data_IF_002539887125
#
_entry.id   IF_002539887125
#
_cell.length_a   1.000
_cell.length_b   1.000
_cell.length_c   1.000
_cell.angle_alpha   90.00
_cell.angle_beta   90.00
_cell.angle_gamma   90.00
#
_symmetry.space_group_name_H-M   'P 1'
#
loop_
_entity.id
_entity.type
_entity.pdbx_description
1 polymer ?
#
# COMPACT_ATOMS: atom_id res chain seq x y z
N UNK A 1 -7.80 -58.12 49.29
CA UNK A 1 -7.17 -56.90 48.21
C UNK A 1 -7.53 -55.98 47.79
N UNK A 2 -7.38 -54.60 48.56
CA UNK A 2 -7.93 -54.04 48.28
C UNK A 2 -7.88 -53.40 46.82
N UNK A 3 -9.10 -53.01 45.93
CA UNK A 3 -9.38 -52.43 44.71
C UNK A 3 -8.78 -51.09 44.82
N UNK A 4 -8.20 -51.04 43.80
CA UNK A 4 -7.22 -49.41 43.67
C UNK A 4 -8.67 -48.88 42.62
N UNK A 5 -9.40 -48.03 43.66
CA UNK A 5 -10.57 -46.78 43.36
C UNK A 5 -9.48 -46.09 42.28
N UNK A 6 -9.51 -46.40 40.44
CA UNK A 6 -9.25 -45.27 39.43
C UNK A 6 -10.65 -43.89 40.31
N UNK A 7 -10.14 -43.31 40.60
CA UNK A 7 -10.37 -41.99 40.78
C UNK A 7 -10.53 -41.56 39.30
N UNK A 8 -12.00 -42.17 38.44
CA UNK A 8 -12.23 -41.55 37.20
C UNK A 8 -12.91 -40.16 37.80
N UNK A 9 -12.23 -38.94 36.61
CA UNK A 9 -12.40 -37.38 37.13
C UNK A 9 -14.37 -37.78 36.92
N UNK A 10 -14.56 -38.32 36.21
CA UNK A 10 -16.58 -39.13 36.01
C UNK A 10 -17.22 -38.98 37.53
N UNK A 11 -16.72 -39.45 38.54
CA UNK A 11 -17.00 -39.95 39.77
C UNK A 11 -17.17 -39.11 40.89
N UNK A 12 -17.35 -37.72 40.71
CA UNK A 12 -17.50 -36.66 41.74
C UNK A 12 -19.01 -35.99 41.48
N UNK A 13 -19.70 -35.57 42.45
CA UNK A 13 -20.91 -34.94 42.19
C UNK A 13 -21.01 -33.44 41.41
N UNK A 14 -22.20 -33.14 40.58
CA UNK A 14 -21.44 -31.94 39.68
C UNK A 14 -21.34 -30.59 40.73
N UNK A 15 -22.45 -31.09 41.86
CA UNK A 15 -21.70 -29.74 43.16
C UNK A 15 -20.30 -29.37 43.43
N UNK A 16 -19.67 -30.84 43.71
CA UNK A 16 -17.70 -30.88 43.66
C UNK A 16 -17.38 -30.09 42.17
N UNK A 17 -18.01 -30.26 41.52
CA UNK A 17 -17.15 -29.72 40.21
C UNK A 17 -17.19 -28.23 40.14
N UNK A 18 -18.47 -27.96 40.27
CA UNK A 18 -19.09 -26.54 39.86
C UNK A 18 -18.10 -25.72 41.61
N UNK A 19 -17.93 -26.20 42.78
CA UNK A 19 -17.15 -26.21 43.82
C UNK A 19 -15.26 -25.34 43.22
N UNK A 20 -15.31 -26.87 42.58
CA UNK A 20 -13.73 -27.07 42.05
C UNK A 20 -13.50 -25.79 41.37
N UNK A 21 -14.18 -25.71 40.01
CA UNK A 21 -14.44 -24.76 39.47
C UNK A 21 -14.54 -23.05 39.84
N UNK A 22 -15.01 -23.11 40.84
CA UNK A 22 -15.24 -21.82 41.36
C UNK A 22 -14.59 -21.25 42.15
N UNK A 23 -13.71 -22.23 42.91
CA UNK A 23 -12.90 -22.08 43.75
C UNK A 23 -11.68 -21.50 42.45
N UNK A 24 -11.23 -22.14 41.33
CA UNK A 24 -10.07 -22.19 40.86
C UNK A 24 -10.15 -20.70 40.31
N UNK A 25 -10.97 -20.32 39.79
CA UNK A 25 -11.72 -18.89 39.90
C UNK A 25 -11.00 -17.28 40.32
N UNK A 26 -11.92 -17.83 41.58
CA UNK A 26 -11.51 -17.06 42.97
C UNK A 26 -9.89 -17.11 43.40
N UNK A 27 -9.16 -17.96 43.45
CA UNK A 27 -7.75 -17.97 43.57
C UNK A 27 -6.99 -17.32 42.05
N UNK A 28 -7.62 -16.94 41.06
CA UNK A 28 -6.75 -16.57 39.69
C UNK A 28 -6.19 -18.15 39.28
N UNK A 29 -6.69 -19.22 39.63
CA UNK A 29 -5.83 -20.15 38.45
C UNK A 29 -6.47 -20.74 37.37
N UNK A 30 -7.55 -20.42 37.30
CA UNK A 30 -8.76 -20.58 36.05
C UNK A 30 -9.26 -19.39 35.59
N UNK A 31 -8.90 -19.25 34.01
CA UNK A 31 -9.35 -18.24 33.29
C UNK A 31 -10.70 -18.55 32.69
N UNK A 32 -11.34 -17.54 31.90
CA UNK A 32 -12.50 -17.64 30.86
C UNK A 32 -11.63 -18.71 29.99
N UNK A 33 -10.47 -18.74 28.97
CA UNK A 33 -9.92 -19.51 28.40
C UNK A 33 -9.78 -21.05 28.93
N UNK A 34 -9.31 -21.26 30.01
CA UNK A 34 -9.47 -22.82 30.36
C UNK A 34 -10.87 -23.24 30.61
N UNK A 35 -11.24 -22.65 31.51
CA UNK A 35 -13.09 -22.97 31.27
C UNK A 35 -13.80 -23.20 30.06
N UNK A 36 -13.39 -22.38 28.87
CA UNK A 36 -13.54 -22.85 27.47
C UNK A 36 -13.27 -24.26 26.94
N UNK A 37 -11.84 -23.97 27.27
CA UNK A 37 -11.21 -25.15 26.98
C UNK A 37 -11.61 -26.75 27.93
N UNK A 38 -11.78 -26.72 28.58
CA UNK A 38 -12.61 -27.59 29.55
C UNK A 38 -13.62 -28.41 29.09
N UNK A 39 -14.89 -27.09 28.78
CA UNK A 39 -15.92 -27.39 28.30
C UNK A 39 -15.56 -28.26 27.00
N UNK A 40 -14.60 -28.19 26.07
CA UNK A 40 -14.37 -29.11 25.26
C UNK A 40 -13.46 -30.66 25.14
N UNK A 41 -13.22 -30.98 26.74
CA UNK A 41 -12.72 -32.23 26.91
C UNK A 41 -14.03 -32.74 27.61
N UNK A 42 -14.93 -32.55 27.97
CA UNK A 42 -16.02 -33.58 28.46
C UNK A 42 -17.34 -32.88 28.45
N UNK A 43 -18.40 -33.75 27.98
CA UNK A 43 -19.69 -33.01 28.27
C UNK A 43 -20.33 -32.53 29.31
N UNK A 44 -20.07 -33.41 30.78
CA UNK A 44 -20.30 -33.01 32.11
C UNK A 44 -19.79 -31.58 32.35
N UNK A 45 -18.31 -31.57 32.69
CA UNK A 45 -18.10 -30.63 32.35
C UNK A 45 -18.59 -28.99 31.80
N UNK A 46 -19.10 -28.89 30.54
CA UNK A 46 -19.61 -28.41 29.43
C UNK A 46 -21.07 -28.16 30.05
N UNK A 47 -21.77 -29.12 30.76
CA UNK A 47 -22.70 -28.39 31.63
C UNK A 47 -22.71 -27.89 32.45
N UNK A 48 -21.54 -27.61 33.60
CA UNK A 48 -21.13 -27.75 34.92
C UNK A 48 -21.17 -25.93 34.30
N UNK A 49 -20.12 -25.58 33.39
CA UNK A 49 -19.45 -24.83 32.51
C UNK A 49 -20.26 -23.67 32.31
N UNK A 50 -22.22 -24.18 31.98
CA UNK A 50 -22.75 -22.92 31.45
C UNK A 50 -23.65 -22.61 32.61
N UNK A 51 -23.35 -22.89 33.71
CA UNK A 51 -23.71 -22.22 35.21
C UNK A 51 -23.52 -21.22 35.37
N UNK A 52 -24.66 -19.86 35.78
CA UNK A 52 -24.08 -18.69 35.96
C UNK A 52 -23.30 -18.44 37.43
N UNK A 53 -23.69 -19.19 37.92
CA UNK A 53 -22.28 -19.00 39.65
C UNK A 53 -21.00 -18.92 39.14
N UNK A 54 -20.61 -19.92 37.83
CA UNK A 54 -19.50 -19.79 37.58
C UNK A 54 -18.95 -18.30 36.62
N UNK A 55 -19.71 -17.78 36.04
CA UNK A 55 -19.26 -16.78 35.16
C UNK A 55 -19.47 -15.38 35.90
N UNK A 56 -20.32 -15.34 36.95
CA UNK A 56 -20.44 -14.31 37.85
C UNK A 56 -19.35 -13.63 38.76
N UNK A 57 -18.35 -14.32 39.27
CA UNK A 57 -17.31 -14.38 39.85
C UNK A 57 -16.16 -13.90 39.20
N UNK A 58 -16.32 -14.71 38.01
CA UNK A 58 -15.24 -14.41 36.88
C UNK A 58 -15.40 -13.06 36.07
N UNK A 59 -16.38 -12.53 35.84
CA UNK A 59 -17.37 -11.08 35.61
C UNK A 59 -16.67 -10.07 36.84
N UNK A 60 -16.92 -10.05 37.76
CA UNK A 60 -17.13 -9.31 38.87
C UNK A 60 -15.39 -8.98 38.62
N UNK A 61 -14.29 -9.72 38.99
CA UNK A 61 -13.21 -10.02 39.09
C UNK A 61 -12.43 -9.28 37.90
N UNK A 62 -12.79 -9.59 36.18
CA UNK A 62 -12.55 -9.01 35.56
C UNK A 62 -12.68 -7.64 35.04
N UNK A 63 -13.90 -6.94 35.64
CA UNK A 63 -14.35 -5.91 35.41
C UNK A 63 -13.59 -4.97 36.64
N UNK A 64 -13.06 -5.80 37.87
CA UNK A 64 -12.14 -4.74 38.78
C UNK A 64 -11.00 -4.60 38.34
N UNK A 65 -10.12 -5.36 37.85
CA UNK A 65 -9.24 -5.73 36.89
C UNK A 65 -9.17 -4.28 35.78
N UNK A 66 -10.23 -3.94 35.10
CA UNK A 66 -10.09 -2.84 34.18
C UNK A 66 -10.35 -1.82 34.96
N UNK A 67 -10.96 -1.48 36.37
CA UNK A 67 -11.34 -0.21 36.85
C UNK A 67 -9.99 0.83 37.53
N UNK A 68 -8.97 -0.61 38.00
CA UNK A 68 -7.51 -0.36 38.78
C UNK A 68 -6.64 -0.16 37.53
N UNK A 69 -6.70 -1.02 36.82
CA UNK A 69 -5.37 -0.24 35.30
C UNK A 69 -5.57 0.62 34.45
N UNK A 70 -6.18 1.60 34.95
CA UNK A 70 -6.40 2.56 33.60
C UNK A 70 -5.08 3.55 33.69
N UNK A 71 -4.01 2.85 33.23
CA UNK A 71 -3.34 4.16 32.48
C UNK A 71 -2.35 3.76 31.18
N UNK A 72 -2.96 2.71 30.49
CA UNK A 72 -2.26 2.57 29.26
C UNK A 72 -3.60 1.79 28.09
N UNK A 73 -4.02 1.18 28.53
CA UNK A 73 -4.84 0.74 27.24
C UNK A 73 -6.45 1.38 27.04
N UNK A 74 -6.71 1.73 25.96
CA UNK A 74 -7.73 2.58 25.56
C UNK A 74 -8.78 1.30 24.43
N UNK A 75 -9.08 0.96 25.71
CA UNK A 75 -10.26 -0.15 25.61
C UNK A 75 -11.58 0.35 26.52
N UNK A 76 -11.90 1.77 25.50
CA UNK A 76 -13.11 2.51 26.29
C UNK A 76 -14.22 1.30 26.36
N UNK A 77 -14.57 0.51 27.62
CA UNK A 77 -15.78 -0.16 27.93
C UNK A 77 -16.41 0.86 28.75
N UNK A 78 -17.62 1.83 28.75
CA UNK A 78 -18.52 2.49 29.21
C UNK A 78 -18.75 1.37 30.59
N UNK A 79 -18.46 1.56 32.10
CA UNK A 79 -19.00 1.14 33.09
C UNK A 79 -20.71 2.03 32.92
N UNK A 80 -21.44 1.31 32.50
CA UNK A 80 -23.27 1.96 32.21
C UNK A 80 -23.88 0.39 31.58
N UNK A 81 -23.27 -0.72 32.45
CA UNK A 81 -24.73 -2.01 32.37
C UNK A 81 -24.52 -2.21 33.64
N UNK A 82 -24.67 -1.56 34.57
CA UNK A 82 -26.05 -1.74 35.83
C UNK A 82 -27.12 -1.99 35.34
N UNK A 83 -27.29 -3.34 35.35
CA UNK A 83 -28.93 -4.11 34.90
C UNK A 83 -28.96 -4.50 36.12
N UNK A 84 -30.70 -4.37 36.38
CA UNK A 84 -31.52 -4.90 37.18
C UNK A 84 -31.34 -6.45 37.27
N UNK A 85 -31.67 -7.04 38.34
CA UNK A 85 -31.68 -8.20 39.43
C UNK A 85 -31.82 -9.57 38.36
N UNK A 86 -33.27 -8.85 37.56
CA UNK A 86 -34.33 -9.62 36.97
C UNK A 86 -33.78 -10.35 35.61
N UNK A 87 -33.24 -9.29 34.66
CA UNK A 87 -32.56 -9.26 33.37
C UNK A 87 -31.91 -10.52 32.91
N UNK A 88 -32.72 -11.96 32.97
CA UNK A 88 -32.07 -13.52 32.43
C UNK A 88 -31.44 -13.14 31.45
N UNK A 89 -29.62 -12.66 30.92
CA UNK A 89 -28.75 -13.27 30.29
C UNK A 89 -28.06 -13.48 31.14
N UNK A 90 -27.49 -15.34 30.82
CA UNK A 90 -26.64 -15.62 31.90
C UNK A 90 -24.84 -15.14 31.41
N UNK A 91 -24.41 -14.69 32.53
CA UNK A 91 -23.33 -14.10 32.69
C UNK A 91 -22.26 -14.50 31.85
N UNK A 92 -21.96 -15.61 31.28
CA UNK A 92 -21.45 -16.36 30.05
C UNK A 92 -21.78 -15.63 28.30
N UNK A 93 -23.12 -15.38 28.56
CA UNK A 93 -23.57 -14.71 27.23
C UNK A 93 -22.90 -13.06 27.30
N UNK A 94 -23.10 -12.40 28.23
CA UNK A 94 -22.01 -11.19 28.52
C UNK A 94 -20.73 -11.10 28.40
N UNK A 95 -19.92 -11.92 28.33
CA UNK A 95 -18.60 -12.44 28.20
C UNK A 95 -18.02 -12.98 27.00
N UNK A 96 -19.69 -13.58 26.10
CA UNK A 96 -19.64 -13.57 25.05
C UNK A 96 -19.49 -12.36 24.07
N UNK A 97 -20.42 -11.53 24.44
CA UNK A 97 -20.77 -10.00 23.38
C UNK A 97 -19.30 -9.43 23.88
N UNK A 98 -18.69 -9.53 24.84
CA UNK A 98 -17.77 -8.82 25.32
C UNK A 98 -16.73 -9.39 24.10
N UNK A 99 -16.45 -10.36 24.37
CA UNK A 99 -14.97 -11.08 23.66
C UNK A 99 -15.41 -10.47 21.81
N UNK A 100 -17.13 -10.75 21.67
CA UNK A 100 -17.18 -10.41 20.24
C UNK A 100 -16.80 -8.89 20.01
N UNK A 101 -17.02 -7.72 21.22
CA UNK A 101 -16.76 -6.45 20.45
C UNK A 101 -15.17 -6.53 20.94
N UNK A 102 -14.72 -7.08 21.94
CA UNK A 102 -12.74 -6.87 21.62
C UNK A 102 -12.41 -7.55 20.26
N UNK A 103 -12.90 -8.75 20.51
CA UNK A 103 -12.36 -9.13 18.72
C UNK A 103 -12.37 -8.56 17.43
N UNK A 104 -13.93 -8.06 17.29
CA UNK A 104 -14.37 -6.88 16.62
C UNK A 104 -13.52 -5.44 16.42
N UNK A 105 -12.97 -4.71 17.53
CA UNK A 105 -11.91 -3.85 17.66
C UNK A 105 -11.00 -4.16 17.17
N UNK A 106 -10.10 -5.34 17.55
CA UNK A 106 -8.84 -5.76 17.09
C UNK A 106 -9.09 -6.12 15.91
N UNK A 107 -9.75 -6.62 15.22
CA UNK A 107 -9.87 -6.98 13.69
C UNK A 107 -10.21 -5.54 12.92
N UNK A 108 -10.97 -4.72 13.63
CA UNK A 108 -11.42 -3.11 12.69
C UNK A 108 -9.87 -2.31 13.02
N UNK A 109 -9.10 -2.13 14.10
CA UNK A 109 -8.15 -1.97 14.00
C UNK A 109 -6.37 -1.99 13.22
N UNK A 110 -6.90 -3.63 13.11
CA UNK A 110 -5.81 -3.93 12.01
C UNK A 110 -6.07 -3.99 10.83
N UNK A 111 -7.53 -3.78 10.33
CA UNK A 111 -8.00 -3.77 8.99
C UNK A 111 -7.54 -2.01 9.02
N UNK A 112 -8.10 -0.81 9.59
CA UNK A 112 -7.15 0.65 9.57
C UNK A 112 -5.86 0.54 9.43
N UNK A 113 -5.24 -0.41 10.00
CA UNK A 113 -3.90 -0.26 9.68
C UNK A 113 -3.53 -0.82 8.23
N UNK A 114 -3.49 -1.40 7.95
CA UNK A 114 -3.76 -2.25 6.65
C UNK A 114 -3.95 -1.14 5.55
N UNK A 115 -5.40 -0.62 5.68
CA UNK A 115 -5.80 0.46 4.57
C UNK A 115 -4.67 1.77 4.67
N UNK A 116 -4.02 1.95 6.04
CA UNK A 116 -3.14 3.34 5.76
C UNK A 116 -2.15 2.88 5.09
N UNK A 117 -1.32 1.59 5.48
CA UNK A 117 -0.23 1.21 4.62
C UNK A 117 -0.25 1.26 3.11
N UNK A 118 -1.85 0.13 3.08
CA UNK A 118 -1.93 0.43 1.23
C UNK A 118 -2.12 1.59 0.64
N UNK A 119 -2.71 2.89 1.38
CA UNK A 119 -3.25 4.35 1.02
C UNK A 119 -1.17 5.02 0.76
N UNK A 120 -0.97 4.42 1.81
CA UNK A 120 0.26 5.67 1.84
C UNK A 120 1.44 4.38 0.26
N UNK A 121 1.45 3.69 -0.06
CA UNK A 121 1.56 3.03 -0.93
C UNK A 121 1.13 3.38 -2.11
N UNK A 122 -0.20 3.50 -2.12
CA UNK A 122 -0.99 4.47 -3.56
C UNK A 122 -0.10 6.00 -3.60
N UNK A 123 -0.39 7.15 -2.48
CA UNK A 123 0.42 7.91 -2.29
C UNK A 123 1.94 7.96 -2.80
N UNK A 124 2.69 7.40 -2.78
CA UNK A 124 3.95 7.18 -3.19
C UNK A 124 4.18 6.95 -4.55
N UNK A 125 3.54 5.79 -4.75
CA UNK A 125 3.22 5.44 -6.58
C UNK A 125 2.61 6.56 -7.74
N UNK A 126 2.10 7.36 -7.31
CA UNK A 126 1.57 8.69 -7.65
C UNK A 126 2.46 9.78 -7.31
N UNK A 127 3.52 10.39 -6.34
CA UNK A 127 4.44 10.61 -6.80
C UNK A 127 5.71 10.29 -7.27
N UNK A 128 5.64 9.07 -7.43
CA UNK A 128 6.80 8.55 -8.06
C UNK A 128 6.60 8.55 -9.70
N UNK A 129 5.55 8.62 -10.61
CA UNK A 129 5.06 8.87 -11.45
C UNK A 129 5.06 10.45 -11.77
N UNK A 130 4.86 11.18 -11.00
CA UNK A 130 5.09 12.73 -10.72
C UNK A 130 5.93 12.99 -11.37
N UNK A 131 7.70 12.15 -10.77
CA UNK A 131 8.92 12.80 -10.59
C UNK A 131 9.23 11.73 -12.00
N UNK A 132 8.55 10.81 -12.28
CA UNK A 132 8.84 9.98 -14.06
C UNK A 132 8.81 11.19 -15.21
N UNK A 133 7.72 11.72 -15.00
CA UNK A 133 7.17 13.17 -16.04
C UNK A 133 8.19 13.60 -16.19
N UNK A 134 8.25 14.86 -14.71
CA UNK A 134 9.28 15.55 -14.80
C UNK A 134 10.58 15.26 -15.45
N UNK A 135 11.03 13.96 -15.04
CA UNK A 135 12.24 13.50 -15.49
C UNK A 135 12.05 13.85 -17.11
N UNK A 136 10.80 13.50 -17.51
CA UNK A 136 10.95 13.61 -19.07
C UNK A 136 11.14 15.19 -19.64
N UNK A 137 9.84 16.05 -18.90
CA UNK A 137 10.43 16.99 -19.49
C UNK A 137 11.06 17.83 -19.03
N UNK A 138 12.08 17.70 -18.17
CA UNK A 138 13.16 18.01 -18.11
C UNK A 138 14.49 17.79 -19.23
N UNK A 139 14.45 16.38 -19.55
CA UNK A 139 15.25 16.03 -20.30
C UNK A 139 14.98 16.67 -21.65
N UNK A 140 13.69 16.68 -22.10
CA UNK A 140 13.42 16.77 -23.27
C UNK A 140 13.57 18.69 -23.23
N UNK A 141 13.58 19.74 -22.17
CA UNK A 141 14.12 20.64 -22.31
C UNK A 141 15.41 21.08 -22.68
N UNK A 142 16.02 19.94 -22.04
CA UNK A 142 17.89 19.95 -21.95
C UNK A 142 18.36 19.56 -23.17
N UNK A 143 17.90 18.25 -24.40
CA UNK A 143 17.86 17.94 -25.28
C UNK A 143 17.35 19.44 -26.66
N UNK A 144 16.42 19.93 -26.26
CA UNK A 144 15.92 21.10 -26.64
C UNK A 144 17.31 22.54 -26.78
N UNK A 145 17.68 23.19 -25.57
CA UNK A 145 18.62 24.09 -25.26
C UNK A 145 20.09 23.23 -25.83
N UNK A 146 20.52 22.19 -25.58
CA UNK A 146 21.59 21.44 -26.41
C UNK A 146 21.56 21.49 -27.76
N UNK A 147 20.65 21.49 -28.62
CA UNK A 147 20.10 21.85 -29.62
C UNK A 147 20.12 23.06 -30.24
N UNK A 148 20.09 24.01 -29.49
CA UNK A 148 19.74 25.48 -29.92
C UNK A 148 21.61 26.13 -29.93
N UNK A 149 21.96 25.20 -28.61
CA UNK A 149 23.60 26.26 -28.43
C UNK A 149 24.21 25.26 -30.13
N UNK A 150 24.32 24.26 -30.05
CA UNK A 150 24.79 23.61 -31.42
C UNK A 150 23.89 24.90 -32.80
N UNK A 151 22.89 25.68 -32.97
CA UNK A 151 22.08 25.69 -34.17
C UNK A 151 23.18 27.40 -33.70
N UNK A 152 23.13 27.92 -32.05
CA UNK A 152 24.04 29.06 -32.44
C UNK A 152 25.78 28.98 -32.52
N UNK A 153 25.91 27.80 -32.35
CA UNK A 153 27.33 27.73 -32.42
C UNK A 153 27.96 27.11 -34.13
N UNK A 154 26.64 26.95 -35.14
CA UNK A 154 27.04 26.72 -36.39
C UNK A 154 26.84 28.28 -37.28
N UNK A 155 25.74 29.17 -36.30
CA UNK A 155 25.46 30.31 -37.02
C UNK A 155 26.38 31.34 -36.78
N UNK A 156 27.16 31.23 -35.84
CA UNK A 156 28.52 31.88 -35.32
C UNK A 156 29.47 31.52 -36.05
N UNK A 157 29.85 30.44 -35.96
CA UNK A 157 30.55 29.57 -37.41
C UNK A 157 30.44 30.68 -38.82
N UNK A 158 29.63 30.46 -39.37
CA UNK A 158 29.20 30.71 -40.41
C UNK A 158 28.97 32.44 -40.68
N UNK A 159 28.48 33.12 -39.39
CA UNK A 159 28.80 34.94 -39.41
C UNK A 159 29.91 35.23 -39.48
N UNK A 160 31.18 34.44 -38.73
CA UNK A 160 32.51 34.46 -39.15
C UNK A 160 32.97 34.30 -40.37
N UNK A 161 32.93 33.53 -40.85
CA UNK A 161 33.01 33.02 -42.72
C UNK A 161 32.77 33.91 -42.93
N UNK A 162 31.62 34.30 -42.96
CA UNK A 162 31.18 35.61 -43.84
C UNK A 162 32.03 36.77 -43.86
N UNK A 163 32.05 37.41 -41.88
CA UNK A 163 33.17 38.47 -42.18
C UNK A 163 34.30 38.13 -42.94
N UNK A 164 34.89 37.47 -42.61
CA UNK A 164 36.28 36.98 -42.74
C UNK A 164 36.56 37.33 -44.98
N UNK A 165 35.24 37.19 -45.65
CA UNK A 165 35.27 37.50 -46.74
C UNK A 165 34.54 38.60 -47.28
N UNK A 166 33.91 39.57 -46.74
CA UNK A 166 33.99 40.60 -46.87
C UNK A 166 35.17 41.58 -47.14
N UNK A 167 34.69 42.95 -47.80
CA UNK A 167 35.41 43.99 -47.85
C UNK A 167 35.45 45.08 -46.76
N UNK A 168 36.44 45.57 -46.33
CA UNK A 168 36.50 45.78 -45.37
C UNK A 168 35.94 47.11 -45.08
N UNK A 169 35.09 48.14 -45.70
CA UNK A 169 33.89 49.22 -45.58
C UNK A 169 32.59 48.23 -45.31
N UNK A 170 32.38 47.58 -45.68
CA UNK A 170 31.65 46.59 -44.86
C UNK A 170 31.28 45.71 -43.67
N UNK A 171 32.61 45.46 -43.70
CA UNK A 171 32.76 44.93 -41.71
C UNK A 171 32.28 46.15 -40.89
N UNK A 172 33.38 46.98 -41.05
CA UNK A 172 33.52 48.68 -40.41
C UNK A 172 31.77 49.21 -39.91
N UNK A 173 30.86 48.91 -41.23
CA UNK A 173 29.30 49.06 -40.69
C UNK A 173 28.84 47.94 -39.91
N UNK A 174 28.91 46.84 -40.23
CA UNK A 174 27.97 45.75 -39.55
C UNK A 174 28.99 46.11 -38.17
N UNK A 175 29.76 46.22 -37.58
CA UNK A 175 30.62 46.52 -36.44
C UNK A 175 30.40 47.66 -35.47
N UNK A 176 29.30 48.59 -36.16
CA UNK A 176 29.18 49.79 -36.00
C UNK A 176 27.34 49.00 -35.35
N UNK A 177 26.92 49.00 -36.42
CA UNK A 177 25.70 48.21 -35.98
C UNK A 177 25.65 47.04 -34.94
N UNK A 178 26.39 46.53 -35.09
CA UNK A 178 26.34 45.09 -33.74
C UNK A 178 27.22 45.97 -32.49
N UNK A 179 27.88 47.07 -32.54
CA UNK A 179 28.01 47.42 -30.95
C UNK A 179 26.59 48.43 -30.58
N UNK A 180 25.57 48.73 -31.26
CA UNK A 180 23.96 49.16 -30.75
C UNK A 180 23.10 48.30 -30.83
N UNK A 181 23.61 46.55 -31.34
CA UNK A 181 22.64 45.58 -30.45
C UNK A 181 22.67 45.62 -28.86
N UNK A 182 21.54 45.47 -28.62
CA UNK A 182 21.22 45.10 -27.08
C UNK A 182 21.56 43.57 -26.43
N UNK A 183 21.88 42.78 -27.42
CA UNK A 183 21.80 41.42 -27.03
C UNK A 183 23.26 40.53 -27.46
N UNK A 184 24.44 40.73 -26.63
CA UNK A 184 25.96 40.30 -26.24
C UNK A 184 25.38 39.36 -26.94
N UNK A 185 26.20 38.14 -27.80
CA UNK A 185 26.08 36.95 -28.68
C UNK A 185 26.32 35.88 -27.70
N UNK A 186 27.58 36.49 -26.71
CA UNK A 186 28.64 35.49 -25.77
C UNK A 186 27.82 35.52 -24.37
N UNK A 187 26.73 36.79 -23.99
CA UNK A 187 25.99 36.22 -23.03
C UNK A 187 24.59 35.24 -22.96
N UNK A 188 24.44 35.39 -24.30
CA UNK A 188 23.38 34.07 -24.44
C UNK A 188 24.27 32.59 -24.78
N UNK A 189 25.26 32.91 -25.55
CA UNK A 189 26.28 31.57 -25.20
C UNK A 189 26.58 31.30 -23.67
N UNK A 190 26.69 31.69 -22.80
CA UNK A 190 26.51 31.64 -21.53
C UNK A 190 25.57 31.34 -21.03
N UNK A 191 24.23 32.04 -20.72
CA UNK A 191 22.85 31.57 -20.71
C UNK A 191 22.64 30.38 -20.79
N UNK A 192 22.57 29.86 -22.51
CA UNK A 192 21.87 28.46 -22.57
C UNK A 192 23.59 27.19 -21.99
N UNK A 193 24.65 27.22 -21.64
CA UNK A 193 25.44 26.74 -20.83
C UNK A 193 25.01 26.72 -19.84
N UNK A 194 24.47 27.80 -18.84
CA UNK A 194 23.58 27.79 -17.40
C UNK A 194 22.84 26.93 -17.20
N UNK A 195 21.58 27.37 -18.40
CA UNK A 195 20.51 26.07 -18.63
C UNK A 195 20.35 25.12 -18.79
N UNK A 196 21.58 24.64 -19.83
CA UNK A 196 21.94 22.99 -19.85
C UNK A 196 22.23 22.57 -18.44
N UNK A 197 23.35 23.34 -17.57
CA UNK A 197 23.86 22.85 -16.30
C UNK A 197 22.49 22.57 -14.96
N UNK A 198 21.75 23.71 -15.17
CA UNK A 198 20.14 23.56 -14.52
C UNK A 198 19.48 22.49 -14.83
N UNK A 199 19.15 22.17 -16.18
CA UNK A 199 18.28 20.90 -16.47
C UNK A 199 19.01 19.91 -16.13
N UNK A 200 20.38 19.58 -15.93
CA UNK A 200 21.30 18.59 -15.62
C UNK A 200 21.09 18.18 -14.17
N UNK A 201 21.41 19.24 -13.58
CA UNK A 201 20.97 19.23 -11.96
C UNK A 201 19.48 18.50 -11.00
N UNK A 202 18.63 19.31 -11.96
CA UNK A 202 17.03 18.99 -12.03
C UNK A 202 16.66 17.88 -12.63
N UNK A 203 17.61 17.32 -13.15
CA UNK A 203 17.24 15.72 -13.70
C UNK A 203 17.77 14.75 -12.70
N UNK A 204 18.48 15.29 -12.60
CA UNK A 204 19.87 14.17 -11.23
C UNK A 204 19.09 14.44 -9.56
N UNK A 205 18.49 15.49 -9.22
CA UNK A 205 17.70 15.63 -8.02
C UNK A 205 16.32 14.98 -7.93
N UNK A 206 15.61 14.67 -9.23
CA UNK A 206 14.03 14.39 -9.54
C UNK A 206 14.38 12.62 -9.41
N UNK A 207 16.06 11.98 -9.94
CA UNK A 207 16.35 11.06 -10.08
C UNK A 207 16.20 10.51 -8.80
N UNK A 208 17.21 10.92 -8.11
CA UNK A 208 17.70 10.65 -6.35
C UNK A 208 16.32 10.68 -5.59
N UNK A 209 15.28 11.62 -6.18
CA UNK A 209 13.90 11.91 -5.42
C UNK A 209 13.00 10.71 -5.68
N UNK A 210 12.99 10.59 -7.01
CA UNK A 210 12.74 9.38 -7.66
C UNK A 210 12.92 7.66 -6.69
N UNK A 211 14.24 7.55 -6.84
CA UNK A 211 14.62 6.35 -6.07
C UNK A 211 14.55 5.80 -4.46
N UNK A 212 14.78 7.72 -3.99
CA UNK A 212 14.02 7.70 -2.84
C UNK A 212 12.45 6.95 -2.40
N UNK A 213 11.64 7.71 -3.50
CA UNK A 213 10.44 7.14 -3.39
C UNK A 213 10.10 5.87 -3.91
N UNK A 214 10.95 4.60 -4.39
CA UNK A 214 10.69 3.69 -5.04
C UNK A 214 11.40 3.11 -3.79
N UNK A 215 12.36 3.40 -3.00
CA UNK A 215 13.25 2.38 -1.44
C UNK A 215 11.92 2.55 -0.51
N UNK A 216 11.08 3.68 -0.45
CA UNK A 216 10.04 4.40 0.36
C UNK A 216 8.78 3.16 0.30
N UNK A 217 8.48 2.89 -1.32
CA UNK A 217 7.20 2.00 -1.94
C UNK A 217 7.55 0.78 -1.18
N UNK A 218 8.63 0.24 -1.37
CA UNK A 218 9.63 -1.03 -1.32
C UNK A 218 9.17 -1.71 0.41
N UNK A 219 9.82 -0.76 1.17
CA UNK A 219 9.39 -0.38 2.63
C UNK A 219 8.16 -0.94 2.76
N UNK A 220 7.16 0.07 2.57
CA UNK A 220 5.64 -0.29 2.89
C UNK A 220 5.12 -1.19 1.80
N UNK A 221 5.36 -1.88 1.00
CA UNK A 221 4.85 -3.20 0.28
C UNK A 221 5.15 -4.03 1.71
N UNK A 222 6.71 -4.55 2.11
CA UNK A 222 6.87 -5.65 3.15
C UNK A 222 6.74 -5.16 4.45
N UNK A 223 5.80 -3.76 4.63
CA UNK A 223 5.15 -3.54 5.86
C UNK A 223 3.72 -4.48 5.34
N UNK A 224 3.44 -4.19 4.81
CA UNK A 224 1.95 -5.06 4.07
C UNK A 224 1.70 -6.26 4.02
N UNK A 225 2.82 -6.85 3.44
CA UNK A 225 3.63 -8.48 3.29
C UNK A 225 3.34 -8.84 4.78
N UNK A 226 4.04 -8.17 5.69
CA UNK A 226 4.05 -8.50 7.03
C UNK A 226 2.73 -8.60 8.13
N UNK A 227 1.42 -7.63 7.65
CA UNK A 227 0.59 -7.62 8.01
C UNK A 227 -0.32 -8.54 7.67
N UNK A 228 -0.54 -8.68 6.47
CA UNK A 228 -1.14 -9.54 5.50
C UNK A 228 -0.58 -11.33 5.74
N UNK A 229 0.35 -11.61 6.23
CA UNK A 229 0.88 -12.77 6.68
C UNK A 229 0.13 -13.13 8.11
N UNK A 230 -0.47 -14.28 7.43
CA UNK A 230 -1.24 -15.18 8.09
C UNK A 230 -1.08 -16.59 7.96
N UNK A 231 -0.38 -17.47 8.91
CA UNK A 231 0.09 -18.79 8.74
C UNK A 231 -0.88 -19.72 8.12
N UNK A 232 -1.90 -19.88 9.14
CA UNK A 232 -3.02 -20.70 9.07
C UNK A 232 -3.90 -20.23 7.69
N UNK A 233 -3.88 -18.86 6.94
CA UNK A 233 -4.45 -19.02 5.58
C UNK A 233 -3.83 -19.34 4.70
N UNK A 234 -2.62 -19.35 4.53
CA UNK A 234 -1.78 -19.74 3.44
C UNK A 234 -1.64 -21.70 3.16
N UNK A 235 -1.91 -22.06 4.42
CA UNK A 235 -2.63 -23.72 4.39
C UNK A 235 -3.58 -24.02 3.40
N UNK A 236 -4.71 -23.12 3.65
CA UNK A 236 -5.67 -23.09 3.15
C UNK A 236 -5.81 -23.29 1.35
N UNK A 237 -5.21 -21.95 0.92
CA UNK A 237 -4.81 -21.46 -0.31
C UNK A 237 -4.14 -22.45 -1.11
N UNK A 238 -2.81 -23.24 -0.61
CA UNK A 238 -2.51 -24.46 -1.07
C UNK A 238 -3.48 -25.94 -1.32
N UNK A 239 -4.43 -26.00 -1.17
CA UNK A 239 -5.29 -27.03 -1.18
C UNK A 239 -6.34 -27.15 -1.88
N UNK A 240 -6.45 -25.29 -2.62
CA UNK A 240 -7.54 -25.23 -4.00
C UNK A 240 -7.11 -25.36 -5.54
N UNK A 241 -5.51 -25.35 -5.02
CA UNK A 241 -5.20 -25.87 -6.64
C UNK A 241 -5.58 -27.24 -7.31
N UNK A 242 -6.72 -27.80 -6.88
CA UNK A 242 -6.50 -29.12 -7.55
C UNK A 242 -8.22 -28.59 -9.13
N UNK A 243 -7.42 -28.78 -9.86
CA UNK A 243 -8.18 -28.39 -11.25
C UNK A 243 -9.42 -29.67 -11.37
N UNK A 244 -10.74 -29.24 -11.35
CA UNK A 244 -11.58 -30.12 -11.92
C UNK A 244 -12.47 -29.12 -13.04
N UNK A 245 -11.80 -28.99 -14.37
CA UNK A 245 -13.07 -28.87 -14.95
C UNK A 245 -14.16 -29.28 -15.25
N UNK A 246 -15.20 -28.30 -14.91
CA UNK A 246 -16.85 -28.95 -15.07
C UNK A 246 -17.59 -28.32 -14.23
N UNK A 247 -18.57 -27.64 -14.61
CA UNK A 247 -20.16 -26.90 -13.98
C UNK A 247 -19.92 -26.12 -12.89
N UNK A 248 -19.91 -24.51 -14.10
CA UNK A 248 -20.83 -23.58 -13.50
C UNK A 248 -21.28 -22.55 -14.37
N UNK A 249 -21.19 -22.97 -15.85
CA UNK A 249 -21.60 -22.18 -17.06
C UNK A 249 -23.49 -21.65 -16.71
N UNK A 250 -24.06 -21.11 -16.03
CA UNK A 250 -25.60 -21.06 -15.71
C UNK A 250 -25.90 -20.10 -14.76
N UNK A 251 -25.53 -18.93 -14.66
CA UNK A 251 -26.54 -17.76 -14.61
C UNK A 251 -26.29 -16.56 -15.46
N UNK A 252 -27.35 -16.84 -16.94
CA UNK A 252 -27.36 -15.73 -17.72
C UNK A 252 -28.22 -14.32 -17.08
N UNK A 253 -27.56 -13.22 -17.36
CA UNK A 253 -27.73 -12.36 -17.69
C UNK A 253 -29.72 -11.55 -17.72
N UNK A 254 -29.64 -10.61 -16.83
CA UNK A 254 -30.60 -9.93 -17.37
C UNK A 254 -30.65 -8.41 -16.89
N UNK A 255 -30.59 -7.22 -17.51
CA UNK A 255 -30.46 -6.17 -17.60
C UNK A 255 -28.63 -6.14 -18.56
N UNK A 256 -28.73 -5.37 -19.59
CA UNK A 256 -29.51 -4.04 -20.40
C UNK A 256 -30.25 -4.27 -21.46
N UNK A 257 -31.10 -4.46 -21.61
CA UNK A 257 -32.59 -4.25 -23.49
C UNK A 257 -33.13 -3.20 -23.06
N UNK A 258 -33.25 -1.96 -23.15
CA UNK A 258 -34.40 -0.63 -23.45
C UNK A 258 -33.42 0.63 -23.38
N UNK A 259 -32.77 0.98 -24.82
CA UNK A 259 -33.01 2.26 -25.50
C UNK A 259 -32.53 2.22 -26.64
N UNK A 260 -32.64 1.52 -27.83
CA UNK A 260 -32.21 2.04 -29.11
C UNK A 260 -33.15 3.75 -29.51
N UNK A 261 -32.16 4.35 -29.79
CA UNK A 261 -32.82 5.51 -30.80
C UNK A 261 -32.01 5.91 -31.57
N UNK A 262 -31.92 5.76 -32.90
CA UNK A 262 -30.68 6.44 -33.78
C UNK A 262 -30.10 7.78 -33.65
N UNK A 263 -29.36 8.03 -34.37
CA UNK A 263 -29.08 7.86 -36.21
C UNK A 263 -27.56 8.95 -36.17
N UNK A 264 -26.72 8.08 -37.33
CA UNK A 264 -25.98 9.16 -37.94
C UNK A 264 -24.71 8.30 -38.43
N UNK A 265 -24.56 7.65 -39.13
CA UNK A 265 -23.65 7.32 -39.92
C UNK A 265 -22.44 8.23 -40.64
N UNK A 266 -21.50 8.41 -40.70
CA UNK A 266 -20.55 8.23 -41.66
C UNK A 266 -19.01 8.60 -41.44
N UNK A 267 -18.24 7.15 -41.96
CA UNK A 267 -16.99 7.12 -42.13
C UNK A 267 -16.90 7.08 -43.35
N UNK A 268 -15.94 8.10 -43.83
CA UNK A 268 -14.58 8.10 -44.98
C UNK A 268 -13.41 8.56 -44.11
N UNK A 269 -12.54 7.25 -44.51
CA UNK A 269 -11.36 8.04 -44.43
C UNK A 269 -9.85 7.04 -44.10
N UNK A 270 -9.34 6.95 -45.06
CA UNK A 270 -8.32 5.71 -44.98
C UNK A 270 -7.29 6.55 -44.76
N UNK A 271 -5.92 5.67 -44.05
CA UNK A 271 -4.94 6.84 -43.90
C UNK A 271 -4.04 6.01 -43.28
N UNK A 272 -3.08 4.99 -43.79
CA UNK A 272 -1.72 4.58 -43.74
C UNK A 272 -0.86 4.40 -42.15
N UNK A 273 -0.71 3.21 -41.60
CA UNK A 273 0.78 2.59 -41.26
C UNK A 273 1.59 3.35 -41.24
N UNK A 274 2.51 3.88 -40.50
CA UNK A 274 3.90 4.55 -40.87
C UNK A 274 4.69 3.46 -39.81
N UNK A 275 5.23 2.25 -39.69
CA UNK A 275 6.74 2.17 -39.57
C UNK A 275 7.63 2.94 -39.75
N UNK A 276 7.87 3.52 -38.55
CA UNK A 276 9.04 4.26 -37.94
C UNK A 276 10.52 3.65 -38.19
N UNK A 277 11.38 3.72 -39.79
CA UNK A 277 12.00 2.35 -39.76
C UNK A 277 13.74 3.41 -39.34
N UNK A 278 14.26 3.03 -38.35
CA UNK A 278 15.85 3.84 -38.07
C UNK A 278 17.04 3.12 -38.76
N UNK A 279 18.13 4.09 -39.42
CA UNK A 279 19.25 3.87 -39.68
C UNK A 279 19.55 3.96 -38.75
N UNK A 280 20.55 2.47 -38.61
CA UNK A 280 21.51 2.68 -37.65
C UNK A 280 23.02 2.53 -38.47
N UNK A 281 23.32 4.27 -38.85
CA UNK A 281 24.97 4.45 -39.45
C UNK A 281 25.47 4.61 -38.60
N UNK A 282 26.68 3.62 -38.05
CA UNK A 282 28.10 4.01 -37.69
C UNK A 282 28.78 3.47 -36.84
N UNK A 283 29.54 1.98 -36.77
CA UNK A 283 30.93 2.57 -36.62
C UNK A 283 32.16 0.86 -37.12
N UNK A 284 33.17 0.98 -36.39
CA UNK A 284 34.32 1.73 -36.91
C UNK A 284 35.37 1.59 -37.46
N UNK A 285 36.29 2.50 -37.94
CA UNK A 285 37.86 2.30 -38.10
C UNK A 285 38.39 0.31 -39.24
N UNK A 286 39.41 1.42 -40.46
CA UNK A 286 40.69 0.74 -40.30
C UNK A 286 41.72 1.59 -41.05
N UNK A 287 42.90 1.93 -40.83
CA UNK A 287 43.56 2.20 -41.75
C UNK A 287 44.42 1.71 -42.45
N UNK A 288 44.82 1.84 -43.90
CA UNK A 288 46.21 1.38 -44.58
C UNK A 288 46.39 2.41 -45.18
N UNK A 289 47.26 3.32 -45.25
CA UNK A 289 48.16 3.21 -45.95
C UNK A 289 48.65 2.18 -47.17
N UNK A 290 48.67 2.51 -48.52
CA UNK A 290 49.64 2.85 -49.07
C UNK A 290 49.61 4.14 -50.59
#
# INVERSE_FOLDING_TARGET
MPRCCKFSMGCLPDELWTKILGLGIEKEVLDYRDLCSLAFVCRRIKKISYFDCIWRPLWERDQAKLSVGSSSRNLVVEPGMARKENDAKAFRDLYRIRFEKVRAAIMAAHRRRVLRVESQVAVLQKEAQQYQLDIQVERRKLVATVAELKSFEVARRSAIAIQVWQPQAVRARQQEVLEQQSVNVGARQQSLQMEINVCRERVQQFEKSLQAKKSAIEKCKKELDSLTFNPSRKLHDSSNTDERPGRKAAVKRKLDASSSTCIGEERTGKGSALLFYIPTAGRPFCQLII
#
